data_IF_425699485629
#
_entry.id   IF_425699485629
#
_cell.length_a   1.000
_cell.length_b   1.000
_cell.length_c   1.000
_cell.angle_alpha   90.00
_cell.angle_beta   90.00
_cell.angle_gamma   90.00
#
_symmetry.space_group_name_H-M   'P 1'
#
loop_
_entity.id
_entity.type
_entity.pdbx_description
1 polymer ?
#
# COMPACT_ATOMS: atom_id res chain seq x y z
N UNK A 1 4.64 17.94 -16.57
CA UNK A 1 4.51 17.57 -15.29
C UNK A 1 3.93 18.84 -14.24
N UNK A 2 2.85 18.63 -13.70
CA UNK A 2 2.71 19.27 -12.78
C UNK A 2 2.09 19.16 -11.44
N UNK A 3 2.19 19.65 -9.86
CA UNK A 3 1.92 18.80 -8.88
C UNK A 3 0.34 18.63 -9.18
N UNK A 4 -0.18 19.97 -9.47
CA UNK A 4 -1.94 19.78 -9.36
C UNK A 4 -2.09 19.16 -10.41
N UNK A 5 -1.43 18.42 -11.76
CA UNK A 5 -2.18 17.33 -12.44
C UNK A 5 -1.82 15.99 -11.56
N UNK A 6 -0.98 16.12 -10.98
CA UNK A 6 -0.26 14.43 -10.01
C UNK A 6 -1.66 14.28 -8.92
N UNK A 7 -1.34 15.47 -8.53
CA UNK A 7 -2.47 15.77 -7.31
C UNK A 7 -4.16 15.17 -7.46
N UNK A 8 -4.27 15.64 -8.98
CA UNK A 8 -5.60 15.32 -9.45
C UNK A 8 -5.94 13.84 -9.83
N UNK A 9 -4.63 13.29 -10.52
CA UNK A 9 -4.60 11.94 -10.94
C UNK A 9 -4.71 10.73 -9.81
N UNK A 10 -3.73 11.26 -8.63
CA UNK A 10 -3.60 10.55 -7.47
C UNK A 10 -5.34 10.67 -6.68
N UNK A 11 -6.37 11.64 -6.86
CA UNK A 11 -7.50 11.49 -5.94
C UNK A 11 -8.12 10.44 -6.83
N UNK A 12 -8.20 10.84 -8.18
CA UNK A 12 -8.67 10.13 -9.13
C UNK A 12 -8.54 8.41 -8.90
N UNK A 13 -7.35 7.94 -8.92
CA UNK A 13 -6.76 6.58 -8.11
C UNK A 13 -7.30 5.99 -7.24
N UNK A 14 -7.61 7.08 -5.92
CA UNK A 14 -8.25 6.95 -4.44
C UNK A 14 -9.27 6.44 -5.03
N UNK A 15 -10.30 7.50 -5.45
CA UNK A 15 -11.45 7.17 -5.33
C UNK A 15 -12.07 6.15 -5.94
N UNK A 16 -11.36 5.85 -7.16
CA UNK A 16 -11.42 4.33 -7.97
C UNK A 16 -11.29 3.27 -7.38
N UNK A 17 -10.16 3.11 -6.34
CA UNK A 17 -9.20 2.16 -4.83
C UNK A 17 -10.78 2.07 -4.11
N UNK A 18 -11.20 3.18 -3.25
CA UNK A 18 -12.34 3.20 -2.03
C UNK A 18 -13.31 2.99 -3.16
N UNK A 19 -13.78 3.19 -3.45
CA UNK A 19 -15.28 2.45 -4.62
C UNK A 19 -15.31 1.24 -5.12
N UNK A 20 -14.38 0.78 -5.86
CA UNK A 20 -14.17 -0.77 -6.12
C UNK A 20 -14.13 -1.80 -4.56
N UNK A 21 -13.19 -0.95 -3.68
CA UNK A 21 -13.41 -1.76 -2.01
C UNK A 21 -14.23 -1.86 -1.60
N UNK A 22 -15.22 -0.57 -1.47
CA UNK A 22 -16.81 -0.58 -0.97
C UNK A 22 -18.04 -1.40 -1.59
N UNK A 23 -17.78 -1.23 -2.81
CA UNK A 23 -18.28 -2.27 -3.78
C UNK A 23 -18.13 -3.72 -3.32
N UNK A 24 -16.69 -4.07 -3.28
CA UNK A 24 -16.02 -5.38 -2.78
C UNK A 24 -16.71 -5.89 -1.45
N UNK A 25 -16.53 -4.78 -0.43
CA UNK A 25 -17.18 -4.96 0.65
C UNK A 25 -18.45 -5.34 1.26
N UNK A 26 -19.21 -4.23 0.41
CA UNK A 26 -20.75 -4.79 0.49
C UNK A 26 -21.53 -5.91 -0.07
N UNK A 27 -20.76 -6.74 -1.23
CA UNK A 27 -20.92 -8.35 -1.32
C UNK A 27 -20.57 -8.52 -0.15
N UNK A 28 -19.84 -9.08 0.58
CA UNK A 28 -19.29 -9.42 1.93
C UNK A 28 -20.12 -9.34 2.88
N UNK A 29 -20.57 -7.79 3.50
CA UNK A 29 -21.23 -7.54 4.48
C UNK A 29 -22.77 -8.34 4.21
N UNK A 30 -23.46 -9.23 2.80
CA UNK A 30 -24.60 -9.09 2.92
C UNK A 30 -24.36 -10.90 2.77
N UNK A 31 -23.21 -11.27 3.38
CA UNK A 31 -22.63 -12.74 3.56
C UNK A 31 -22.03 -13.60 2.18
N UNK A 32 -22.21 -12.81 1.34
CA UNK A 32 -21.75 -14.50 0.42
C UNK A 32 -20.04 -13.99 0.24
N UNK A 33 -19.61 -15.04 1.39
CA UNK A 33 -18.36 -15.70 1.52
C UNK A 33 -17.74 -16.18 0.44
N UNK A 34 -18.05 -17.15 -0.88
CA UNK A 34 -17.52 -17.50 -1.55
C UNK A 34 -16.97 -16.97 -2.64
N UNK A 35 -17.01 -15.65 -2.64
CA UNK A 35 -16.86 -14.49 -3.86
C UNK A 35 -15.07 -13.94 -3.13
N UNK A 36 -14.93 -14.51 -1.54
CA UNK A 36 -13.69 -13.81 -1.20
C UNK A 36 -12.55 -13.96 -1.25
N UNK A 37 -12.63 -15.67 -1.76
CA UNK A 37 -11.12 -16.02 -2.23
C UNK A 37 -10.73 -15.61 -3.89
N UNK A 38 -11.80 -15.57 -4.37
CA UNK A 38 -11.68 -15.29 -5.79
C UNK A 38 -11.36 -13.71 -6.06
N UNK A 39 -12.02 -12.76 -5.22
CA UNK A 39 -11.66 -11.19 -5.04
C UNK A 39 -10.35 -10.93 -4.71
N UNK A 40 -9.81 -11.51 -3.77
CA UNK A 40 -8.32 -11.95 -3.46
C UNK A 40 -7.51 -12.15 -4.07
N UNK A 41 -7.76 -13.23 -5.02
CA UNK A 41 -6.51 -14.00 -6.15
C UNK A 41 -6.57 -12.87 -7.21
N UNK A 42 -8.03 -12.65 -8.02
CA UNK A 42 -8.37 -11.62 -8.62
C UNK A 42 -7.18 -10.08 -8.56
N UNK A 43 -7.50 -9.44 -7.66
CA UNK A 43 -7.29 -8.18 -7.03
C UNK A 43 -5.79 -8.52 -6.91
N UNK A 44 -5.18 -9.39 -5.99
CA UNK A 44 -4.05 -9.52 -5.14
C UNK A 44 -3.05 -9.93 -6.80
N UNK A 45 -2.82 -11.01 -7.16
CA UNK A 45 -2.52 -11.32 -8.68
C UNK A 45 -2.72 -10.42 -9.79
N UNK A 46 -3.86 -10.01 -10.22
CA UNK A 46 -4.19 -9.15 -11.39
C UNK A 46 -3.22 -7.69 -11.32
N UNK A 47 -3.48 -7.31 -9.57
CA UNK A 47 -3.30 -5.82 -9.18
C UNK A 47 -1.63 -6.16 -9.07
N UNK A 48 -0.74 -7.01 -9.30
CA UNK A 48 0.28 -7.59 -9.15
C UNK A 48 0.86 -7.46 -10.27
N UNK A 49 0.14 -8.36 -11.39
CA UNK A 49 0.99 -8.20 -13.06
C UNK A 49 0.81 -6.37 -13.13
N UNK A 50 -0.31 -5.81 -13.30
CA UNK A 50 -0.74 -4.96 -14.31
C UNK A 50 0.42 -3.65 -13.03
N UNK A 51 0.47 -3.45 -11.71
CA UNK A 51 1.42 -2.81 -11.10
C UNK A 51 2.76 -3.38 -11.60
N UNK A 52 3.27 -4.50 -12.12
CA UNK A 52 4.60 -4.87 -12.79
C UNK A 52 4.42 -4.05 -14.07
N UNK A 53 3.65 -4.11 -14.63
CA UNK A 53 3.29 -3.62 -16.10
C UNK A 53 3.74 -2.32 -16.33
N UNK A 54 2.86 -1.59 -15.20
CA UNK A 54 2.66 -0.20 -14.73
C UNK A 54 4.68 0.55 -14.34
N UNK A 55 5.18 -0.38 -13.52
CA UNK A 55 6.47 -0.21 -12.95
C UNK A 55 7.85 0.00 -14.39
N UNK A 56 7.17 -1.24 -15.09
CA UNK A 56 8.44 -1.36 -16.46
C UNK A 56 8.20 -0.86 -17.44
N UNK A 57 7.20 0.04 -17.70
CA UNK A 57 6.68 0.55 -18.74
C UNK A 57 5.55 1.85 -18.05
N UNK A 58 6.93 2.78 -17.39
CA UNK A 58 5.70 3.77 -17.06
C UNK A 58 5.30 4.72 -18.30
N UNK A 59 5.22 5.00 -19.47
CA UNK A 59 4.40 5.08 -20.63
C UNK A 59 3.04 4.73 -20.83
N UNK A 60 2.70 3.60 -19.71
CA UNK A 60 1.00 2.93 -19.92
C UNK A 60 0.57 2.80 -18.38
N UNK A 61 1.00 3.84 -18.15
CA UNK A 61 0.61 4.48 -16.47
C UNK A 61 -0.80 5.36 -16.70
N UNK A 62 -1.64 5.96 -17.92
CA UNK A 62 -2.92 6.11 -17.79
C UNK A 62 -4.05 5.20 -17.91
N UNK A 63 -3.72 4.36 -18.30
CA UNK A 63 -4.30 3.42 -18.51
C UNK A 63 -4.11 1.96 -17.36
N UNK A 64 -2.94 1.79 -17.53
CA UNK A 64 -2.50 0.71 -16.34
C UNK A 64 -2.50 1.01 -14.60
N UNK A 65 -2.38 2.45 -14.40
CA UNK A 65 -2.89 3.04 -13.02
C UNK A 65 -4.13 2.69 -13.00
N UNK A 66 -5.28 3.39 -13.55
CA UNK A 66 -6.68 3.09 -12.76
C UNK A 66 -7.46 1.57 -13.04
N UNK A 67 -6.17 0.75 -13.77
CA UNK A 67 -7.13 -0.41 -14.04
C UNK A 67 -6.37 -1.36 -12.66
N UNK A 68 -5.09 -0.93 -12.12
CA UNK A 68 -4.41 -1.55 -10.94
C UNK A 68 -5.26 -0.82 -10.00
N UNK A 69 -5.95 0.15 -9.65
CA UNK A 69 -6.44 1.07 -8.63
C UNK A 69 -8.14 0.06 -8.77
N UNK A 70 -8.44 -0.28 -9.39
CA UNK A 70 -9.64 -1.23 -9.56
C UNK A 70 -9.24 -2.52 -8.71
N UNK A 71 -8.24 -2.80 -9.70
CA UNK A 71 -7.71 -4.40 -8.99
C UNK A 71 -7.38 -4.18 -7.55
N UNK A 72 -6.40 -3.85 -7.33
CA UNK A 72 -6.29 -3.50 -5.89
C UNK A 72 -7.63 -3.25 -4.55
N UNK A 73 -8.71 -2.38 -5.10
CA UNK A 73 -9.50 -2.04 -4.21
C UNK A 73 -10.06 -3.20 -4.24
N UNK A 74 -10.87 -4.24 -5.01
CA UNK A 74 -11.77 -5.40 -4.96
C UNK A 74 -10.26 -5.82 -3.86
N UNK A 75 -8.85 -6.35 -4.32
CA UNK A 75 -8.58 -6.99 -3.19
C UNK A 75 -8.82 -6.43 -1.87
N UNK A 76 -8.49 -4.91 -1.83
CA UNK A 76 -8.33 -4.47 -0.27
C UNK A 76 -9.88 -4.48 0.08
N UNK A 77 -10.82 -4.20 -0.31
CA UNK A 77 -12.56 -4.41 -0.08
C UNK A 77 -12.48 -5.99 0.71
N UNK A 78 -11.51 -6.96 -0.06
CA UNK A 78 -12.03 -8.38 0.98
C UNK A 78 -11.22 -8.93 1.89
N UNK A 79 -9.90 -7.91 1.80
CA UNK A 79 -9.29 -8.59 2.92
C UNK A 79 -9.71 -7.71 3.95
N UNK A 80 -9.92 -6.09 3.97
CA UNK A 80 -10.70 -5.60 4.67
C UNK A 80 -11.83 -5.92 5.80
N UNK A 81 -12.54 -6.99 5.14
CA UNK A 81 -13.95 -7.88 5.25
C UNK A 81 -13.51 -8.89 6.36
N UNK A 82 -12.52 -9.79 5.37
CA UNK A 82 -11.71 -11.06 6.39
C UNK A 82 -11.29 -9.94 7.92
N UNK A 83 -10.80 -9.43 7.61
CA UNK A 83 -10.11 -8.60 9.06
C UNK A 83 -11.24 -8.32 9.89
N UNK A 84 -12.42 -7.74 9.36
CA UNK A 84 -13.40 -7.25 10.06
C UNK A 84 -14.29 -8.26 10.64
N UNK A 85 -14.44 -9.36 10.12
CA UNK A 85 -15.16 -10.46 10.47
C UNK A 85 -13.86 -10.97 11.82
N UNK A 86 -12.96 -11.01 12.33
CA UNK A 86 -12.44 -11.22 13.43
C UNK A 86 -12.33 -10.38 14.00
N UNK A 87 -12.46 -8.94 13.70
CA UNK A 87 -11.79 -7.80 14.77
C UNK A 87 -13.09 -6.31 13.77
N UNK A 88 -13.85 -6.54 14.33
CA UNK A 88 -14.94 -5.60 14.10
C UNK A 88 -14.67 -4.20 14.38
N UNK A 89 -14.44 -3.12 12.78
CA UNK A 89 -14.35 -2.15 13.25
C UNK A 89 -12.69 -1.52 12.87
N UNK A 90 -11.63 -2.96 12.75
CA UNK A 90 -10.77 -2.63 12.56
C UNK A 90 -9.89 -2.10 11.53
N UNK A 91 -10.92 -2.31 10.28
CA UNK A 91 -10.42 -1.67 8.81
C UNK A 91 -10.33 -0.06 8.66
N UNK A 92 -11.62 0.30 9.36
CA UNK A 92 -12.17 1.59 9.49
C UNK A 92 -10.75 2.88 10.14
N UNK A 93 -10.24 2.24 11.43
CA UNK A 93 -9.04 2.18 12.15
C UNK A 93 -8.18 2.42 11.44
N UNK A 94 -7.72 1.31 10.68
CA UNK A 94 -6.31 1.43 9.89
C UNK A 94 -6.52 2.41 8.29
N UNK A 95 -7.81 2.56 7.69
CA UNK A 95 -8.16 3.28 6.84
C UNK A 95 -7.53 4.60 7.70
N UNK A 96 -8.33 5.49 8.85
CA UNK A 96 -8.40 6.60 9.32
C UNK A 96 -6.74 6.82 9.58
N UNK A 97 -6.24 5.60 10.34
CA UNK A 97 -4.43 5.27 10.58
C UNK A 97 -4.05 6.02 9.37
N UNK A 98 -3.97 5.85 8.47
CA UNK A 98 -3.63 5.48 6.84
C UNK A 98 -3.39 6.87 6.54
N UNK A 99 -4.41 7.59 6.40
CA UNK A 99 -4.66 9.15 5.66
C UNK A 99 -3.96 10.05 7.24
N UNK A 100 -4.19 9.88 8.38
CA UNK A 100 -3.33 10.51 9.30
C UNK A 100 -1.79 10.49 9.52
N UNK A 101 -1.26 9.35 9.10
CA UNK A 101 0.26 8.91 9.01
C UNK A 101 0.86 9.65 7.58
N UNK A 102 -0.24 9.36 6.64
CA UNK A 102 0.40 9.82 5.31
C UNK A 102 0.05 11.55 5.25
N UNK A 103 -0.97 12.32 6.07
CA UNK A 103 -0.98 13.44 6.38
C UNK A 103 0.19 14.24 6.75
N UNK A 104 0.54 13.38 7.47
CA UNK A 104 1.44 13.51 9.31
C UNK A 104 3.01 13.80 7.91
N UNK A 105 3.26 12.86 7.25
CA UNK A 105 4.07 12.96 6.67
C UNK A 105 4.56 14.11 5.23
N UNK A 106 3.52 13.75 4.88
CA UNK A 106 3.06 14.90 3.62
C UNK A 106 3.85 16.60 4.30
N UNK A 107 2.89 16.71 5.16
CA UNK A 107 3.24 18.32 6.05
C UNK A 107 4.46 18.18 6.64
N UNK A 108 5.54 16.83 7.41
CA UNK A 108 6.75 17.13 7.60
C UNK A 108 7.68 17.40 6.45
N UNK A 109 7.23 16.84 5.32
CA UNK A 109 7.95 16.82 3.39
C UNK A 109 7.67 18.39 3.53
N UNK A 110 6.33 19.03 4.04
CA UNK A 110 6.27 20.80 3.13
C UNK A 110 7.39 21.35 3.97
N UNK A 111 6.77 21.30 5.43
CA UNK A 111 7.38 21.96 5.65
C UNK A 111 9.24 21.73 6.03
N UNK A 112 9.84 21.22 5.19
CA UNK A 112 11.43 20.73 5.33
C UNK A 112 11.76 19.97 6.34
N UNK A 113 10.89 19.73 7.30
CA UNK A 113 11.38 18.96 8.58
C UNK A 113 12.11 17.61 8.20
N UNK A 114 11.57 16.61 7.30
CA UNK A 114 11.49 15.54 6.27
C UNK A 114 11.89 15.74 5.40
N UNK A 115 12.95 15.55 4.64
CA UNK A 115 13.42 15.62 3.20
C UNK A 115 14.18 14.25 2.91
N UNK A 116 14.25 14.01 1.73
CA UNK A 116 14.81 13.03 0.95
C UNK A 116 16.19 13.51 0.09
N UNK A 117 17.49 13.08 1.32
CA UNK A 117 18.38 13.75 0.89
C UNK A 117 18.97 12.35 0.64
N UNK A 118 20.24 12.26 -0.14
CA UNK A 118 21.19 10.55 -0.70
C UNK A 118 21.39 9.82 0.38
N UNK A 119 21.58 10.40 1.39
CA UNK A 119 21.81 9.39 2.54
C UNK A 119 20.40 8.54 3.21
N UNK A 120 19.04 9.15 2.81
CA UNK A 120 17.91 9.01 3.43
C UNK A 120 17.47 7.90 1.93
N UNK A 121 17.80 8.40 0.66
CA UNK A 121 17.11 7.74 -0.31
C UNK A 121 17.85 6.28 -0.22
N UNK A 122 19.56 6.23 0.39
CA UNK A 122 19.89 4.88 -0.19
C UNK A 122 19.61 3.93 1.25
N UNK A 123 19.38 4.88 2.18
CA UNK A 123 18.89 3.72 3.69
C UNK A 123 17.62 3.33 3.49
N UNK A 124 16.36 4.27 2.67
CA UNK A 124 15.32 3.83 2.20
C UNK A 124 15.19 2.00 1.23
N UNK A 125 16.16 2.62 0.11
CA UNK A 125 16.55 1.48 -1.15
C UNK A 125 16.65 0.27 -0.08
N UNK A 126 17.83 0.67 0.76
CA UNK A 126 18.23 -0.87 0.95
C UNK A 126 17.36 -1.48 2.26
N UNK A 127 16.47 -0.65 2.95
CA UNK A 127 15.86 -1.24 3.11
C UNK A 127 14.63 -2.11 2.70
N UNK A 128 13.93 -1.59 1.38
CA UNK A 128 13.01 -2.20 0.87
C UNK A 128 13.39 -2.96 0.01
N UNK A 129 14.59 -3.29 -0.22
CA UNK A 129 15.51 -4.50 -0.57
C UNK A 129 15.24 -5.41 0.63
N UNK A 130 15.35 -5.31 1.58
CA UNK A 130 15.62 -6.44 2.47
C UNK A 130 14.00 -6.57 3.30
N UNK A 131 13.09 -5.83 3.20
CA UNK A 131 12.03 -6.12 3.47
C UNK A 131 11.50 -6.98 2.33
N UNK A 132 11.83 -6.74 1.05
CA UNK A 132 11.21 -7.27 -0.31
C UNK A 132 11.94 -8.91 -0.13
N UNK A 133 13.49 -9.07 0.21
CA UNK A 133 14.05 -10.49 0.54
C UNK A 133 13.36 -10.92 1.35
N UNK A 134 12.69 -10.44 2.69
CA UNK A 134 12.15 -10.63 3.70
C UNK A 134 11.19 -11.32 3.42
N UNK A 135 10.02 -11.12 2.81
CA UNK A 135 9.07 -11.39 1.89
C UNK A 135 8.85 -12.81 0.88
N UNK A 136 9.94 -12.61 0.00
CA UNK A 136 10.16 -13.47 -0.67
C UNK A 136 11.00 -14.54 -0.01
N UNK A 137 11.62 -14.60 0.66
CA UNK A 137 11.94 -15.75 1.58
C UNK A 137 11.48 -16.60 2.19
N UNK A 138 10.54 -15.50 2.97
CA UNK A 138 9.63 -16.21 3.32
C UNK A 138 8.10 -16.43 2.77
N UNK A 139 8.05 -16.52 1.58
CA UNK A 139 7.14 -17.21 0.42
C UNK A 139 7.19 -18.27 0.41
N UNK A 140 8.79 -18.28 -0.53
CA UNK A 140 9.36 -19.53 -1.19
C UNK A 140 10.18 -20.94 0.67
N UNK A 141 10.02 -20.10 2.00
CA UNK A 141 9.96 -21.45 2.72
C UNK A 141 8.99 -22.11 3.30
N UNK A 142 7.45 -20.94 3.14
CA UNK A 142 6.28 -21.81 2.61
C UNK A 142 6.00 -22.80 1.82
N UNK A 143 6.11 -22.51 0.92
CA UNK A 143 6.68 -23.38 -0.44
C UNK A 143 7.00 -24.78 -0.07
N UNK A 144 8.16 -25.21 0.98
CA UNK A 144 8.20 -26.35 1.71
C UNK A 144 7.72 -26.60 2.62
N UNK A 145 6.38 -26.39 3.53
CA UNK A 145 5.84 -26.24 4.53
C UNK A 145 6.19 -25.41 5.42
N UNK A 146 7.45 -24.60 5.95
CA UNK A 146 8.48 -24.15 6.58
C UNK A 146 7.16 -22.49 6.85
N UNK A 147 6.63 -22.25 8.11
CA UNK A 147 5.52 -21.22 8.50
C UNK A 147 7.10 -20.43 9.27
N UNK A 148 7.17 -19.63 8.94
CA UNK A 148 7.67 -18.22 9.30
C UNK A 148 6.86 -17.60 10.57
N UNK A 149 7.49 -17.97 11.68
CA UNK A 149 6.50 -17.52 12.91
C UNK A 149 5.85 -15.91 13.19
N UNK A 150 6.87 -15.21 12.18
CA UNK A 150 6.68 -13.75 12.28
C UNK A 150 5.03 -13.40 11.07
N UNK A 151 4.58 -14.78 10.38
CA UNK A 151 3.68 -14.28 9.59
C UNK A 151 2.01 -15.07 10.60
N UNK A 152 2.53 -16.05 11.51
CA UNK A 152 1.43 -16.67 12.80
C UNK A 152 1.47 -16.35 13.92
N UNK A 153 2.57 -15.40 14.65
CA UNK A 153 2.64 -14.92 15.98
C UNK A 153 2.05 -13.37 16.10
N UNK A 154 1.49 -13.17 17.39
CA UNK A 154 1.22 -11.91 17.53
C UNK A 154 1.96 -10.95 18.80
N UNK A 155 3.09 -12.02 18.83
CA UNK A 155 4.21 -11.96 19.92
C UNK A 155 5.21 -10.44 19.63
N UNK A 156 5.58 -9.84 20.76
CA UNK A 156 6.42 -8.80 20.98
C UNK A 156 7.26 -8.21 19.82
N UNK A 157 7.85 -9.63 19.23
CA UNK A 157 9.13 -9.39 18.20
C UNK A 157 8.41 -9.46 16.62
N UNK A 158 7.01 -9.85 16.80
CA UNK A 158 6.63 -9.88 15.27
C UNK A 158 5.61 -8.81 15.02
N UNK A 159 5.37 -7.71 16.11
CA UNK A 159 4.02 -6.45 16.54
C UNK A 159 5.74 -5.58 16.16
N UNK A 160 6.87 -5.51 16.45
CA UNK A 160 8.21 -4.73 16.55
C UNK A 160 8.11 -4.68 15.00
N UNK A 161 8.39 -5.69 14.39
CA UNK A 161 8.59 -5.83 13.11
C UNK A 161 7.76 -5.19 12.04
N UNK A 162 6.40 -5.62 12.37
CA UNK A 162 5.65 -5.21 11.54
C UNK A 162 5.33 -3.46 11.62
N UNK A 163 5.65 -3.22 13.27
CA UNK A 163 5.96 -1.24 13.41
C UNK A 163 7.08 -1.08 12.33
N UNK A 164 8.03 -1.78 12.43
CA UNK A 164 9.31 -1.08 11.63
C UNK A 164 9.09 -0.72 9.81
N UNK A 165 8.08 -1.87 9.98
CA UNK A 165 7.78 -2.08 8.01
C UNK A 165 7.30 -0.97 7.63
N UNK A 166 5.65 -0.62 9.10
CA UNK A 166 4.82 0.27 8.71
C UNK A 166 5.53 1.67 8.96
N UNK A 167 6.51 1.67 8.93
CA UNK A 167 7.36 2.88 9.69
C UNK A 167 8.01 3.50 8.35
N UNK A 168 8.67 2.00 7.97
CA UNK A 168 9.38 2.29 6.15
C UNK A 168 8.52 2.80 5.39
N UNK A 169 7.02 1.88 5.49
CA UNK A 169 6.23 2.49 4.52
C UNK A 169 6.03 4.12 4.51
N UNK A 170 5.47 4.21 5.52
CA UNK A 170 5.46 5.66 6.04
C UNK A 170 6.83 6.52 5.02
N UNK A 171 7.35 6.33 5.32
CA UNK A 171 8.65 7.06 5.18
C UNK A 171 9.11 6.82 3.53
N UNK A 172 8.41 6.08 3.16
CA UNK A 172 9.04 6.27 1.60
C UNK A 172 8.09 6.73 0.97
N UNK A 173 6.75 7.97 1.73
CA UNK A 173 6.10 8.31 0.92
C UNK A 173 6.63 9.87 0.69
N UNK A 174 7.77 10.04 1.64
CA UNK A 174 9.08 11.27 1.48
C UNK A 174 9.72 11.02 0.08
N UNK A 175 9.76 9.83 -0.31
CA UNK A 175 10.57 9.59 -1.58
C UNK A 175 9.34 10.14 -2.81
N UNK A 176 8.19 9.44 -2.67
CA UNK A 176 7.17 9.66 -3.61
C UNK A 176 7.20 11.13 -3.68
N UNK A 177 7.09 11.34 -2.74
CA UNK A 177 6.66 13.26 -3.03
C UNK A 177 7.87 13.92 -3.11
N UNK A 178 9.38 13.58 -2.91
CA UNK A 178 10.28 14.19 -4.03
C UNK A 178 10.63 13.64 -5.28
N UNK A 179 10.30 12.56 -5.70
CA UNK A 179 10.07 12.49 -6.96
C UNK A 179 8.98 12.99 -7.52
N UNK A 180 7.98 13.49 -7.24
CA UNK A 180 6.83 14.37 -7.81
C UNK A 180 7.71 15.25 -8.12
N UNK A 181 8.27 16.25 -6.81
CA UNK A 181 9.21 17.84 -7.07
C UNK A 181 9.83 17.65 -8.17
N UNK A 182 11.02 16.41 -8.24
CA UNK A 182 11.93 16.62 -9.29
C UNK A 182 11.29 16.21 -10.64
N UNK A 183 10.43 15.52 -10.59
CA UNK A 183 9.44 14.97 -12.22
C UNK A 183 8.75 17.12 -12.89
N UNK A 184 8.34 17.90 -11.62
CA UNK A 184 8.10 18.80 -11.56
C UNK A 184 8.94 19.78 -12.23
N UNK A 185 10.18 19.68 -11.92
CA UNK A 185 11.23 20.59 -11.84
C UNK A 185 11.71 20.08 -12.83
N UNK A 186 12.11 19.41 -13.29
CA UNK A 186 12.87 18.76 -14.61
C UNK A 186 11.57 18.65 -15.95
N UNK A 187 10.53 19.63 -15.57
CA UNK A 187 9.95 19.63 -16.75
C UNK A 187 9.20 17.96 -17.30
N UNK A 188 8.84 17.02 -16.73
CA UNK A 188 8.91 15.48 -17.30
C UNK A 188 7.85 15.86 -17.91
N UNK A 189 7.03 14.83 -18.70
CA UNK A 189 6.03 14.72 -19.74
C UNK A 189 4.41 14.35 -18.75
N UNK A 190 3.77 14.74 -19.15
CA UNK A 190 2.82 14.66 -18.81
C UNK A 190 2.04 13.74 -18.63
N UNK A 191 1.98 12.80 -19.44
CA UNK A 191 1.85 11.13 -19.07
C UNK A 191 2.49 10.75 -17.55
N UNK A 192 3.82 11.30 -17.19
CA UNK A 192 4.29 10.38 -15.79
C UNK A 192 3.97 11.19 -14.82
N UNK A 193 2.92 11.82 -15.22
CA UNK A 193 1.60 12.52 -13.93
C UNK A 193 0.88 11.14 -13.51
N UNK A 194 0.66 10.52 -14.16
CA UNK A 194 -0.07 9.21 -14.28
C UNK A 194 0.70 7.85 -12.89
N UNK A 195 1.92 7.68 -13.75
CA UNK A 195 3.38 7.17 -13.09
C UNK A 195 3.14 7.68 -11.57
N UNK A 196 3.73 9.00 -11.48
CA UNK A 196 4.23 9.51 -10.25
C UNK A 196 2.90 9.27 -9.33
N UNK A 197 1.52 9.47 -9.76
CA UNK A 197 0.14 8.93 -8.97
C UNK A 197 0.20 7.69 -8.42
N UNK A 198 0.79 6.90 -9.85
CA UNK A 198 0.79 5.23 -9.38
C UNK A 198 1.64 4.60 -8.08
N UNK A 199 2.72 5.76 -8.09
CA UNK A 199 3.74 5.23 -7.36
C UNK A 199 3.28 5.40 -5.81
N UNK A 200 2.65 6.90 -5.42
CA UNK A 200 2.09 7.53 -4.08
C UNK A 200 1.02 6.41 -3.89
N UNK A 201 0.15 5.62 -4.49
CA UNK A 201 -0.87 5.41 -4.66
C UNK A 201 -0.55 3.71 -3.87
N UNK A 202 0.43 2.66 -4.68
CA UNK A 202 1.40 1.75 -4.01
C UNK A 202 1.65 2.05 -2.96
N UNK A 203 2.22 2.85 -2.60
CA UNK A 203 3.07 3.27 -1.18
C UNK A 203 2.07 3.24 -0.22
N UNK A 204 0.71 4.22 -0.14
CA UNK A 204 -0.23 3.83 0.46
C UNK A 204 -1.31 2.91 0.34
N UNK A 205 -1.37 1.90 -0.50
CA UNK A 205 -2.26 0.60 -0.11
C UNK A 205 -1.08 -0.38 0.57
N UNK A 206 0.10 -0.10 0.28
CA UNK A 206 1.20 -0.96 1.35
C UNK A 206 1.16 -0.79 2.50
N UNK A 207 1.22 0.82 3.09
CA UNK A 207 1.12 1.39 4.61
C UNK A 207 0.08 1.11 4.87
N UNK A 208 -1.15 0.89 3.95
CA UNK A 208 -2.91 0.73 5.13
C UNK A 208 -2.73 -0.75 5.10
N UNK A 209 -2.07 -1.83 4.14
CA UNK A 209 -2.06 -3.19 4.73
C UNK A 209 -0.82 -3.37 5.79
N UNK A 210 -0.11 -2.89 6.12
CA UNK A 210 0.79 -2.62 7.70
C UNK A 210 0.06 -2.29 9.11
N UNK A 211 -0.77 -1.11 8.84
CA UNK A 211 -0.98 -0.98 9.51
C UNK A 211 -2.43 -1.54 10.24
N UNK A 212 -3.19 -2.38 8.92
CA UNK A 212 -3.98 -3.17 9.18
C UNK A 212 -3.29 -4.35 9.85
N UNK A 213 -2.18 -4.94 9.66
CA UNK A 213 -1.85 -6.24 10.22
C UNK A 213 -0.98 -5.54 11.45
N UNK A 214 -0.60 -4.47 11.85
CA UNK A 214 -0.47 -4.04 13.01
C UNK A 214 -1.39 -3.99 13.92
N UNK A 215 -2.78 -3.44 13.95
CA UNK A 215 -3.97 -3.19 14.45
C UNK A 215 -4.10 -4.69 14.92
N UNK A 216 -4.23 -5.27 13.88
CA UNK A 216 -4.91 -6.99 14.22
C UNK A 216 -4.19 -7.50 15.59
N UNK A 217 -2.78 -7.57 15.30
CA UNK A 217 -1.72 -8.19 16.19
C UNK A 217 -1.61 -7.47 17.40
N UNK A 218 -2.24 -6.03 17.48
CA UNK A 218 -2.29 -5.76 18.66
C UNK A 218 -3.84 -6.24 19.70
N UNK A 219 -4.73 -6.51 18.82
CA UNK A 219 -5.75 -6.33 19.25
C UNK A 219 -5.99 -8.58 19.63
N UNK A 220 -5.23 -9.53 18.93
CA UNK A 220 -5.37 -10.47 18.87
C UNK A 220 -4.40 -10.63 20.69
N UNK A 221 -3.61 -9.89 21.00
CA UNK A 221 -2.95 -9.43 21.96
C UNK A 221 -3.59 -9.28 23.54
N UNK A 222 -4.64 -8.51 23.23
CA UNK A 222 -5.70 -8.04 24.56
C UNK A 222 -7.03 -9.17 24.21
N UNK A 223 -7.17 -10.00 23.20
CA UNK A 223 -8.38 -11.53 23.77
C UNK A 223 -7.27 -12.61 23.84
#
# INVERSE_FOLDING_TARGET
MTTAGVEGKAAILLAVVLFSAAVTWQQFATGNLDLLMPAMLLGGIGGFIVGMIASFRPQTAPWSAPIYASLQGIFLGAISALYNLRFAGLPQQAVLLTFGVAASVFLLYRFNILRATEGFKRMMFAAMIGIGLFYLGSMLLSLFGVSIGYFTSSGPLAIGINLAIAGIAALNLVLDFDRIEQGVQSGAPKQLEWFAAFGLMVTLIWLYLELLRLLSRLQGRRN
#
